data_IF_598621491861
#
_entry.id   IF_598621491861
#
_cell.length_a   1.000
_cell.length_b   1.000
_cell.length_c   1.000
_cell.angle_alpha   90.00
_cell.angle_beta   90.00
_cell.angle_gamma   90.00
#
_symmetry.space_group_name_H-M   'P 1'
#
loop_
_entity.id
_entity.type
_entity.pdbx_description
1 polymer ?
#
# COMPACT_ATOMS: atom_id res chain seq x y z
N UNK A 1 5.87 -33.16 10.42
CA UNK A 1 5.59 -33.01 9.20
C UNK A 1 4.50 -31.60 9.53
N UNK A 2 4.04 -31.07 10.70
CA UNK A 2 3.23 -29.99 11.45
C UNK A 2 4.03 -28.68 10.68
N UNK A 3 5.35 -28.73 11.49
CA UNK A 3 6.53 -27.69 11.57
C UNK A 3 6.85 -27.47 10.29
N UNK A 4 7.29 -28.24 9.38
CA UNK A 4 7.38 -27.95 8.35
C UNK A 4 6.70 -27.07 7.35
N UNK A 5 5.20 -27.48 7.84
CA UNK A 5 3.91 -26.90 6.68
C UNK A 5 3.39 -25.58 7.31
N UNK A 6 4.29 -25.92 8.72
CA UNK A 6 4.06 -23.78 9.02
C UNK A 6 4.97 -22.84 8.65
N UNK A 7 6.14 -23.45 8.66
CA UNK A 7 7.61 -22.82 8.54
C UNK A 7 6.80 -22.72 6.64
N UNK A 8 6.71 -23.28 5.94
CA UNK A 8 6.16 -23.00 4.64
C UNK A 8 5.53 -22.36 4.45
N UNK A 9 4.51 -21.94 5.04
CA UNK A 9 3.40 -21.24 4.98
C UNK A 9 4.06 -19.57 5.32
N UNK A 10 4.22 -19.73 6.33
CA UNK A 10 4.85 -18.27 6.84
C UNK A 10 6.21 -17.78 6.10
N UNK A 11 6.64 -19.21 5.07
CA UNK A 11 7.66 -18.08 3.75
C UNK A 11 6.69 -17.74 2.54
N UNK A 12 5.51 -18.40 2.26
CA UNK A 12 4.85 -17.80 1.55
C UNK A 12 4.08 -16.72 1.83
N UNK A 13 3.68 -16.72 3.19
CA UNK A 13 2.81 -14.73 3.22
C UNK A 13 4.05 -13.80 3.12
N UNK A 14 5.48 -14.45 3.87
CA UNK A 14 6.60 -13.25 3.63
C UNK A 14 6.56 -12.91 2.42
N UNK A 15 6.95 -13.99 1.38
CA UNK A 15 7.39 -13.33 0.01
C UNK A 15 5.80 -12.69 -0.57
N UNK A 16 4.89 -12.83 -0.29
CA UNK A 16 3.24 -12.29 -0.60
C UNK A 16 3.23 -10.95 -0.40
N UNK A 17 3.70 -10.96 0.59
CA UNK A 17 3.32 -9.59 1.79
C UNK A 17 4.64 -8.36 1.09
N UNK A 18 5.99 -8.86 0.78
CA UNK A 18 6.82 -8.22 0.58
C UNK A 18 6.83 -7.65 -0.67
N UNK A 19 6.34 -8.80 -1.69
CA UNK A 19 6.32 -8.15 -2.79
C UNK A 19 5.22 -7.18 -3.06
N UNK A 20 4.05 -7.56 -2.50
CA UNK A 20 3.08 -6.65 -2.65
C UNK A 20 3.24 -4.80 -2.10
N UNK A 21 3.96 -4.83 -1.06
CA UNK A 21 4.47 -3.89 -0.38
C UNK A 21 5.23 -2.96 -1.79
N UNK A 22 6.19 -4.00 -1.90
CA UNK A 22 7.76 -3.52 -2.89
C UNK A 22 7.11 -3.23 -4.22
N UNK A 23 5.75 -3.47 -4.73
CA UNK A 23 5.70 -3.31 -6.37
C UNK A 23 4.37 -1.65 -5.45
N UNK A 24 3.21 -1.68 -4.87
CA UNK A 24 2.80 -0.77 -4.37
C UNK A 24 3.54 -0.25 -3.89
N UNK A 25 4.93 0.21 -3.63
CA UNK A 25 5.64 1.76 -3.01
C UNK A 25 6.28 2.06 -4.34
N UNK A 26 6.61 1.23 -5.44
CA UNK A 26 7.48 1.48 -6.50
C UNK A 26 6.84 2.90 -7.19
N UNK A 27 7.48 3.97 -7.29
CA UNK A 27 6.93 5.07 -7.70
C UNK A 27 6.63 6.30 -7.00
N UNK A 28 6.36 5.56 -5.70
CA UNK A 28 4.96 6.65 -4.94
C UNK A 28 6.16 7.79 -4.47
N UNK A 29 5.02 9.26 -4.16
CA UNK A 29 5.73 10.33 -3.38
C UNK A 29 6.56 10.49 -2.70
N UNK A 30 6.83 9.41 -1.77
CA UNK A 30 7.95 8.91 -0.72
C UNK A 30 8.98 9.13 -1.42
N UNK A 31 9.30 8.28 -2.33
CA UNK A 31 10.71 7.80 -3.10
C UNK A 31 11.10 9.56 -3.54
N UNK A 32 10.12 10.42 -4.13
CA UNK A 32 10.48 11.60 -4.60
C UNK A 32 10.93 12.35 -3.50
N UNK A 33 10.55 12.43 -2.03
CA UNK A 33 10.58 13.24 -0.74
C UNK A 33 11.63 12.35 -0.33
N UNK A 34 12.10 11.32 -0.39
CA UNK A 34 13.34 10.67 -0.04
C UNK A 34 15.14 11.17 -0.97
N UNK A 35 14.99 11.51 -2.13
CA UNK A 35 15.36 12.05 -3.30
C UNK A 35 15.87 13.64 -2.82
N UNK A 36 14.42 14.20 -2.08
CA UNK A 36 15.18 15.81 -2.13
C UNK A 36 15.39 16.51 -0.63
N UNK A 37 15.28 15.04 0.23
CA UNK A 37 16.10 14.91 1.91
C UNK A 37 17.46 15.01 1.79
N UNK A 38 17.72 14.01 0.60
CA UNK A 38 19.43 13.97 0.33
C UNK A 38 20.27 14.85 0.24
N UNK A 39 18.86 16.50 0.02
CA UNK A 39 20.16 17.46 -0.68
C UNK A 39 20.33 18.15 0.96
N UNK A 40 19.55 17.83 2.14
CA UNK A 40 19.34 18.70 3.36
C UNK A 40 20.15 17.38 4.11
N UNK A 41 19.93 16.54 4.27
CA UNK A 41 20.56 15.36 5.42
C UNK A 41 21.71 14.43 4.95
N UNK A 42 22.32 13.83 5.80
CA UNK A 42 23.39 12.67 5.39
C UNK A 42 22.10 11.64 5.05
N UNK A 43 22.86 10.70 4.29
CA UNK A 43 22.54 9.39 3.98
C UNK A 43 22.26 8.65 4.86
N UNK A 44 22.91 8.43 5.85
CA UNK A 44 22.66 7.53 7.05
C UNK A 44 21.53 7.84 7.59
N UNK A 45 21.76 9.61 7.84
CA UNK A 45 20.46 9.60 8.68
C UNK A 45 18.87 9.57 8.18
N UNK A 46 19.04 9.61 7.38
CA UNK A 46 17.74 9.00 5.91
C UNK A 46 17.34 7.91 6.25
N UNK A 47 18.46 6.91 6.26
CA UNK A 47 18.34 5.50 5.87
C UNK A 47 17.63 5.16 7.48
N UNK A 48 18.24 5.82 8.66
CA UNK A 48 17.91 5.11 9.74
C UNK A 48 16.58 6.04 10.29
N UNK A 49 16.22 7.10 9.89
CA UNK A 49 15.24 7.64 10.25
C UNK A 49 13.90 7.14 9.44
N UNK A 50 14.18 7.00 8.18
CA UNK A 50 12.94 6.18 7.46
C UNK A 50 12.67 4.37 7.79
N UNK A 51 13.59 4.18 8.13
CA UNK A 51 13.78 2.54 8.49
C UNK A 51 12.85 2.45 10.14
N UNK A 52 13.47 3.34 11.08
CA UNK A 52 12.68 3.58 12.13
C UNK A 52 11.37 4.02 11.66
N UNK A 53 10.95 4.93 11.07
CA UNK A 53 9.24 5.18 10.93
C UNK A 53 8.39 3.79 10.04
N UNK A 54 9.10 3.35 9.17
CA UNK A 54 8.48 2.12 8.36
C UNK A 54 8.01 1.08 9.32
N UNK A 55 9.18 0.66 10.52
CA UNK A 55 9.03 -0.08 11.35
C UNK A 55 7.52 0.52 12.42
N UNK A 56 7.88 1.07 12.90
CA UNK A 56 6.93 1.67 13.81
C UNK A 56 5.47 1.75 12.75
N UNK A 57 5.26 2.20 11.77
CA UNK A 57 4.46 2.56 11.05
C UNK A 57 3.02 1.25 10.88
N UNK A 58 4.39 0.52 10.29
CA UNK A 58 3.96 -0.87 9.45
C UNK A 58 3.46 -2.00 10.70
N UNK A 59 4.11 -1.87 12.01
CA UNK A 59 3.76 -2.63 13.27
C UNK A 59 2.85 -2.20 13.81
N UNK A 60 1.90 -0.41 13.66
CA UNK A 60 1.06 -0.29 14.01
C UNK A 60 -0.23 -0.70 13.42
N UNK A 61 -0.20 -0.59 12.30
CA UNK A 61 -0.60 -1.15 11.05
C UNK A 61 -1.28 -2.61 11.39
N UNK A 62 0.10 -3.65 11.36
CA UNK A 62 -0.37 -5.06 11.86
C UNK A 62 -1.02 -4.96 12.77
N UNK A 63 -0.73 -4.75 13.96
CA UNK A 63 -1.32 -5.26 15.52
C UNK A 63 -3.10 -4.54 14.84
N UNK A 64 -3.05 -3.32 14.31
CA UNK A 64 -4.55 -2.72 14.52
C UNK A 64 -4.99 -3.85 13.37
N UNK A 65 -4.38 -4.17 12.77
CA UNK A 65 -5.22 -5.29 11.40
C UNK A 65 -5.81 -7.12 12.15
N UNK A 66 -4.44 -7.57 12.94
CA UNK A 66 -4.30 -8.40 13.77
C UNK A 66 -5.68 -8.75 14.71
N UNK A 67 -5.47 -7.23 15.49
CA UNK A 67 -6.46 -7.43 16.69
C UNK A 67 -8.14 -7.55 15.98
N UNK A 68 -8.20 -6.95 14.81
CA UNK A 68 -9.43 -6.59 14.12
C UNK A 68 -10.26 -8.40 13.72
N UNK A 69 -9.20 -8.71 13.51
CA UNK A 69 -9.52 -10.23 12.97
C UNK A 69 -10.44 -11.40 13.86
N UNK A 70 -9.91 -10.94 15.30
CA UNK A 70 -10.41 -11.56 16.39
C UNK A 70 -11.99 -11.56 16.61
N UNK A 71 -12.32 -10.66 16.12
CA UNK A 71 -13.91 -9.84 16.48
C UNK A 71 -14.75 -10.16 15.76
N UNK A 72 -14.30 -9.67 13.86
CA UNK A 72 -14.73 -9.62 12.86
C UNK A 72 -14.52 -10.97 11.95
N UNK A 73 -15.69 -11.35 10.81
CA UNK A 73 -15.80 -12.73 10.64
C UNK A 73 -14.66 -12.45 9.13
N UNK A 74 -13.53 -13.46 8.95
CA UNK A 74 -12.94 -13.54 7.59
C UNK A 74 -13.29 -13.25 6.12
N UNK A 75 -14.48 -13.57 6.28
CA UNK A 75 -15.36 -12.95 4.98
C UNK A 75 -15.57 -11.36 4.87
N UNK A 76 -16.07 -10.69 6.18
CA UNK A 76 -16.35 -9.53 5.73
C UNK A 76 -15.09 -8.75 5.24
N UNK A 77 -13.53 -9.24 6.47
CA UNK A 77 -12.39 -8.27 6.44
C UNK A 77 -11.91 -8.82 4.67
N UNK A 78 -12.42 -9.75 4.25
CA UNK A 78 -11.80 -9.92 2.18
C UNK A 78 -12.80 -8.89 1.85
N UNK A 79 -14.10 -8.69 1.94
CA UNK A 79 -15.05 -7.61 1.46
C UNK A 79 -14.37 -6.27 1.30
N UNK A 80 -13.90 -6.19 2.55
CA UNK A 80 -13.40 -4.82 2.87
C UNK A 80 -11.76 -4.53 2.25
N UNK A 81 -11.16 -5.41 2.63
CA UNK A 81 -9.89 -5.51 1.70
C UNK A 81 -9.86 -5.25 -0.10
N UNK A 82 -10.79 -6.16 -0.47
CA UNK A 82 -10.84 -5.93 -1.70
C UNK A 82 -11.49 -5.01 -2.19
N UNK A 83 -12.77 -4.09 -1.46
CA UNK A 83 -13.21 -3.09 -1.81
C UNK A 83 -11.80 -1.64 -1.79
N UNK A 84 -10.74 -2.09 -0.55
CA UNK A 84 -9.97 -1.02 -0.57
C UNK A 84 -8.52 -1.18 -1.56
N UNK A 85 -8.43 -2.25 -2.44
CA UNK A 85 -7.43 -2.25 -3.14
C UNK A 85 -8.00 -2.20 -4.55
N UNK A 86 -9.71 -2.17 -5.02
CA UNK A 86 -10.44 -1.63 -6.07
C UNK A 86 -10.10 -0.05 -6.09
N UNK A 87 -10.32 0.17 -4.38
CA UNK A 87 -10.76 1.89 -4.66
C UNK A 87 -9.09 2.46 -5.02
N UNK A 88 -8.02 1.68 -4.28
CA UNK A 88 -6.65 1.88 -4.98
C UNK A 88 -6.16 1.81 -6.59
N UNK A 89 -6.87 0.88 -7.08
CA UNK A 89 -6.87 0.56 -8.26
C UNK A 89 -7.53 2.06 -9.16
N UNK A 90 -8.42 2.59 -8.87
CA UNK A 90 -9.10 3.48 -9.36
C UNK A 90 -8.31 5.00 -9.24
N UNK A 91 -7.60 5.20 -7.85
CA UNK A 91 -6.93 6.18 -7.59
C UNK A 91 -6.21 6.58 -7.97
N UNK A 92 -5.45 5.33 -9.03
CA UNK A 92 -3.91 5.89 -9.48
C UNK A 92 -4.45 6.36 -10.92
N UNK A 93 -5.37 6.11 -11.45
CA UNK A 93 -5.99 6.83 -12.70
C UNK A 93 -6.36 8.34 -12.10
N UNK A 94 -6.63 8.39 -10.92
CA UNK A 94 -6.58 10.03 -10.84
C UNK A 94 -5.72 10.64 -10.66
N UNK A 95 -4.54 10.03 -10.52
CA UNK A 95 -3.01 10.82 -10.42
C UNK A 95 -3.13 11.28 -9.11
N UNK A 96 -2.04 11.32 -8.51
CA UNK A 96 -1.86 12.24 -7.42
C UNK A 96 -2.01 13.40 -7.11
N UNK A 97 -3.37 13.87 -6.88
CA UNK A 97 -3.39 15.29 -6.37
C UNK A 97 -2.44 15.70 -5.51
N UNK A 98 -1.60 16.42 -5.79
CA UNK A 98 -0.56 16.91 -5.36
C UNK A 98 -1.36 17.84 -4.00
N UNK A 99 -1.12 17.06 -2.77
CA UNK A 99 -1.37 17.61 -1.30
C UNK A 99 -0.53 18.80 -1.26
N UNK A 100 -0.45 19.76 -1.08
CA UNK A 100 0.60 20.77 -1.15
C UNK A 100 1.08 20.66 -0.20
N UNK A 101 2.32 20.27 -0.62
CA UNK A 101 3.71 19.86 0.44
C UNK A 101 3.60 21.31 1.11
N UNK A 102 3.62 21.62 2.46
CA UNK A 102 3.55 22.95 2.73
C UNK A 102 5.73 22.88 2.33
N UNK A 103 5.90 23.84 1.62
CA UNK A 103 6.97 23.81 1.30
C UNK A 103 8.62 24.38 2.53
N UNK A 104 7.66 24.60 3.34
CA UNK A 104 8.44 25.10 5.08
C UNK A 104 8.57 24.61 5.65
N UNK A 105 9.46 22.77 4.92
CA UNK A 105 9.72 21.88 5.96
C UNK A 105 10.92 22.18 7.02
N UNK A 106 10.89 23.65 7.59
CA UNK A 106 12.41 23.71 8.27
C UNK A 106 11.63 23.03 9.64
N UNK A 107 11.93 22.06 9.33
CA UNK A 107 12.09 21.13 10.87
C UNK A 107 12.93 21.34 11.95
N UNK A 108 12.75 22.12 13.10
CA UNK A 108 13.27 22.56 13.90
C UNK A 108 13.82 21.98 14.96
N UNK A 109 13.84 19.98 14.36
CA UNK A 109 14.28 19.18 15.27
C UNK A 109 15.74 19.19 14.57
N UNK A 110 16.68 19.55 15.99
CA UNK A 110 18.16 19.04 15.53
C UNK A 110 18.59 17.99 15.48
N UNK A 111 18.39 17.04 15.47
CA UNK A 111 18.47 15.55 15.49
C UNK A 111 18.04 15.33 14.22
N UNK A 112 18.80 14.99 13.37
CA UNK A 112 18.66 14.43 11.52
C UNK A 112 17.81 13.43 11.90
N UNK A 113 18.49 12.12 12.38
CA UNK A 113 17.61 10.62 12.13
C UNK A 113 15.97 10.68 12.52
N UNK A 114 15.86 12.24 13.93
CA UNK A 114 14.51 12.17 14.13
C UNK A 114 13.37 13.03 13.36
N UNK A 115 14.42 14.15 12.55
CA UNK A 115 13.41 15.08 11.96
C UNK A 115 13.13 13.85 10.21
N UNK A 116 13.77 13.23 9.76
CA UNK A 116 13.64 12.30 8.69
C UNK A 116 12.33 11.13 9.32
N UNK A 117 12.26 10.31 9.96
CA UNK A 117 11.51 9.61 10.98
C UNK A 117 9.73 10.23 10.85
N UNK A 118 10.26 11.84 11.27
CA UNK A 118 8.46 12.42 12.16
C UNK A 118 8.05 12.81 10.64
N UNK A 119 9.23 13.48 9.42
CA UNK A 119 8.66 13.44 7.88
C UNK A 119 7.96 12.72 7.61
N UNK A 120 9.13 11.21 7.24
CA UNK A 120 8.42 9.98 6.34
C UNK A 120 6.88 9.35 7.23
N UNK A 121 6.93 9.75 8.41
CA UNK A 121 5.97 9.02 9.08
C UNK A 121 4.49 10.04 8.94
N UNK A 122 4.70 11.26 8.61
CA UNK A 122 3.35 12.07 8.58
C UNK A 122 3.48 11.77 6.91
N UNK A 123 4.30 11.49 6.15
CA UNK A 123 4.08 11.32 5.04
C UNK A 123 3.26 10.19 4.66
N UNK A 124 3.55 9.05 4.96
CA UNK A 124 2.75 7.38 5.05
C UNK A 124 2.08 7.57 6.04
N UNK A 125 1.61 8.11 7.05
CA UNK A 125 0.29 7.98 7.44
C UNK A 125 -1.29 8.11 7.00
N UNK A 126 -1.51 7.12 6.77
CA UNK A 126 -3.07 6.68 6.29
C UNK A 126 -2.51 6.31 4.72
N UNK A 127 -1.48 6.31 3.92
CA UNK A 127 -1.39 5.71 3.01
C UNK A 127 -1.71 4.47 2.60
N UNK A 128 -1.37 3.97 0.95
CA UNK A 128 -2.25 2.52 0.47
C UNK A 128 -1.75 1.96 1.05
N UNK A 129 -0.29 1.36 1.23
CA UNK A 129 0.76 0.70 1.98
C UNK A 129 0.60 0.53 2.98
N UNK A 130 0.37 1.69 4.37
CA UNK A 130 -0.53 1.38 5.78
C UNK A 130 -1.91 0.59 5.56
N UNK A 131 -2.85 0.64 4.55
CA UNK A 131 -3.73 -0.37 4.48
C UNK A 131 -3.68 -1.54 4.23
N UNK A 132 -2.85 -1.80 3.06
CA UNK A 132 -2.18 -3.11 2.87
C UNK A 132 -1.97 -4.15 3.81
N UNK A 133 -0.94 -3.07 4.62
CA UNK A 133 -0.20 -3.96 5.75
C UNK A 133 -1.83 -4.50 6.86
N UNK A 134 -2.14 -3.52 7.49
CA UNK A 134 -3.38 -3.46 8.11
C UNK A 134 -4.20 -4.81 7.11
N UNK A 135 -4.15 -5.14 6.29
CA UNK A 135 -5.15 -5.94 5.59
C UNK A 135 -4.92 -7.35 5.57
N UNK A 136 -3.37 -6.96 5.68
CA UNK A 136 -2.81 -8.80 5.65
C UNK A 136 -2.96 -8.96 6.94
N UNK A 137 -2.15 -7.85 8.27
CA UNK A 137 -2.41 -8.16 9.54
C UNK A 137 -3.98 -8.95 9.52
N UNK A 138 -5.06 -8.65 9.52
CA UNK A 138 -6.22 -8.63 9.64
C UNK A 138 -6.51 -10.01 8.99
N UNK A 139 -6.39 -10.77 7.31
CA UNK A 139 -6.09 -11.85 7.00
C UNK A 139 -5.11 -13.03 7.16
N UNK A 140 -3.91 -12.84 7.72
CA UNK A 140 -3.21 -13.70 8.22
C UNK A 140 -3.42 -14.05 9.59
N UNK A 141 -4.21 -13.20 10.47
CA UNK A 141 -4.21 -12.88 11.77
C UNK A 141 -2.84 -12.59 12.79
N UNK A 142 -3.18 -12.68 14.11
CA UNK A 142 -1.80 -12.21 15.25
C UNK A 142 -1.12 -13.26 15.21
N UNK A 143 -1.14 -14.39 14.68
CA UNK A 143 -0.03 -15.73 14.62
C UNK A 143 0.90 -15.32 13.41
N UNK A 144 0.09 -14.60 12.29
CA UNK A 144 1.26 -14.04 11.29
C UNK A 144 2.02 -12.74 11.46
N UNK A 145 1.55 -12.40 12.38
CA UNK A 145 1.63 -11.02 12.39
C UNK A 145 2.96 -10.31 12.78
N UNK A 146 4.03 -11.26 13.19
CA UNK A 146 5.70 -10.95 12.83
C UNK A 146 6.29 -10.90 11.69
N UNK A 147 5.46 -12.28 10.64
CA UNK A 147 5.80 -12.76 9.53
C UNK A 147 5.56 -11.07 8.65
N UNK A 148 4.24 -10.52 8.66
CA UNK A 148 3.42 -9.59 7.76
C UNK A 148 4.11 -8.31 8.04
N UNK A 149 4.25 -8.30 9.29
CA UNK A 149 5.11 -6.84 9.61
C UNK A 149 6.80 -7.11 8.91
N UNK A 150 7.39 -7.98 9.13
CA UNK A 150 8.62 -8.08 8.52
C UNK A 150 8.40 -7.76 7.18
N UNK A 151 7.49 -8.64 6.69
CA UNK A 151 7.06 -8.15 5.09
C UNK A 151 6.75 -7.06 4.60
N UNK A 152 5.90 -6.67 4.94
CA UNK A 152 5.39 -5.11 5.05
C UNK A 152 7.22 -4.43 5.01
N UNK A 153 7.62 -4.24 5.95
CA UNK A 153 8.69 -3.37 6.44
C UNK A 153 9.60 -3.56 5.47
N UNK A 154 10.13 -4.50 5.25
CA UNK A 154 10.83 -4.76 4.24
C UNK A 154 10.78 -4.62 2.70
N UNK A 155 9.40 -5.13 2.44
CA UNK A 155 8.93 -4.76 0.96
C UNK A 155 8.92 -3.21 0.92
N UNK A 156 8.46 -2.26 1.65
CA UNK A 156 8.45 -0.74 1.73
C UNK A 156 9.58 -0.28 1.65
N UNK A 157 10.95 -1.07 2.73
CA UNK A 157 11.78 -0.36 2.75
C UNK A 157 13.25 -0.40 1.41
N UNK A 158 12.87 -1.81 1.14
CA UNK A 158 13.55 -2.14 -0.64
C UNK A 158 13.14 -0.80 -1.76
N UNK A 159 11.60 -0.40 -1.82
CA UNK A 159 11.53 -0.59 -2.86
C UNK A 159 11.51 1.61 -2.65
N UNK A 160 11.55 1.72 -1.42
CA UNK A 160 12.31 2.88 -1.50
C UNK A 160 13.83 3.27 -1.64
N UNK A 161 14.29 2.40 -0.76
CA UNK A 161 15.78 2.34 -1.38
C UNK A 161 16.45 2.23 -3.07
N UNK A 162 15.56 1.57 -3.16
CA UNK A 162 15.63 1.34 -4.62
C UNK A 162 15.02 2.39 -5.88
N UNK A 163 13.96 2.79 -5.20
CA UNK A 163 13.68 4.38 -6.04
C UNK A 163 14.60 5.39 -6.26
N UNK A 164 14.88 5.70 -4.74
CA UNK A 164 15.95 7.01 -4.43
C UNK A 164 17.01 6.75 -5.36
N UNK A 165 17.63 4.92 -5.44
CA UNK A 165 18.87 4.68 -6.24
C UNK A 165 18.58 5.40 -7.50
N UNK A 166 17.18 4.64 -8.23
CA UNK A 166 17.31 5.04 -9.36
C UNK A 166 17.12 6.27 -9.58
N UNK A 167 16.66 6.95 -8.93
CA UNK A 167 15.87 8.31 -9.12
C UNK A 167 17.36 9.12 -8.81
N UNK A 168 18.18 8.96 -7.83
CA UNK A 168 19.91 9.68 -8.27
C UNK A 168 20.73 9.53 -9.13
N UNK A 169 20.40 8.20 -9.65
CA UNK A 169 21.14 7.80 -11.14
C UNK A 169 20.83 8.31 -12.29
N UNK A 170 19.72 8.57 -12.30
CA UNK A 170 18.72 8.81 -13.76
C UNK A 170 18.63 10.02 -13.63
N UNK A 171 18.63 10.78 -13.01
CA UNK A 171 18.21 12.64 -13.05
C UNK A 171 17.15 12.80 -13.57
N UNK A 172 16.61 11.94 -13.51
CA UNK A 172 15.17 12.02 -15.11
C UNK A 172 14.06 11.51 -13.72
N UNK A 173 13.17 12.56 -14.75
CA UNK A 173 11.23 11.96 -14.01
C UNK A 173 11.46 10.57 -13.82
N UNK A 174 10.66 10.14 -13.26
CA UNK A 174 10.66 8.60 -13.44
C UNK A 174 9.64 8.73 -14.17
N UNK A 175 9.24 7.66 -14.90
CA UNK A 175 7.79 7.48 -16.07
C UNK A 175 6.87 7.25 -15.03
N UNK A 176 6.13 8.51 -14.71
CA UNK A 176 5.09 8.51 -13.73
C UNK A 176 3.40 7.07 -14.12
N UNK A 177 3.79 7.65 -15.28
CA UNK A 177 2.68 6.90 -16.47
C UNK A 177 3.02 5.31 -16.31
N UNK A 178 4.28 4.79 -16.15
CA UNK A 178 4.12 3.49 -16.56
C UNK A 178 4.36 2.97 -15.26
N UNK A 179 4.28 3.24 -13.69
CA UNK A 179 4.34 3.23 -12.68
C UNK A 179 2.82 3.08 -11.92
N UNK A 180 2.32 3.68 -12.27
CA UNK A 180 0.68 4.19 -12.06
C UNK A 180 -0.23 2.89 -12.93
N UNK A 181 0.49 2.69 -13.55
CA UNK A 181 -0.45 1.33 -14.77
C UNK A 181 0.05 0.33 -14.07
N UNK A 182 1.30 0.30 -13.75
CA UNK A 182 1.35 -1.23 -12.88
C UNK A 182 0.70 -1.50 -12.10
N UNK A 183 0.70 -0.12 -10.80
CA UNK A 183 -0.16 -0.65 -9.51
C UNK A 183 -1.47 -0.39 -10.04
N UNK A 184 -2.29 0.13 -10.77
CA UNK A 184 -3.73 -0.04 -11.23
C UNK A 184 -4.01 -1.51 -11.95
N UNK A 185 -2.95 -1.82 -12.32
CA UNK A 185 -3.13 -3.56 -12.93
C UNK A 185 -3.07 -4.56 -11.60
N UNK A 186 -1.88 -4.20 -10.46
CA UNK A 186 -2.11 -5.27 -9.76
C UNK A 186 -3.25 -4.98 -8.69
N UNK A 187 -3.45 -4.19 -8.35
CA UNK A 187 -4.01 -3.45 -7.12
C UNK A 187 -5.61 -4.35 -7.94
N UNK A 188 -5.76 -3.90 -9.14
CA UNK A 188 -6.74 -4.65 -9.98
C UNK A 188 -7.17 -6.26 -9.62
N UNK A 189 -5.86 -6.89 -9.88
CA UNK A 189 -6.29 -8.60 -10.19
C UNK A 189 -5.68 -8.99 -8.51
N UNK A 190 -5.23 -8.02 -7.52
CA UNK A 190 -5.45 -8.59 -6.07
C UNK A 190 -6.85 -7.77 -5.47
N UNK A 191 -7.29 -7.28 -5.58
CA UNK A 191 -9.16 -6.67 -5.57
C UNK A 191 -10.17 -7.82 -6.20
N UNK A 192 -9.48 -8.22 -7.13
CA UNK A 192 -10.52 -9.00 -8.05
C UNK A 192 -10.36 -10.62 -6.82
N UNK A 193 -9.43 -10.83 -6.98
CA UNK A 193 -9.00 -12.37 -6.25
C UNK A 193 -9.43 -12.30 -4.58
N UNK A 194 -9.57 -11.49 -4.19
CA UNK A 194 -9.35 -11.18 -2.54
C UNK A 194 -11.07 -11.42 -2.38
N UNK A 195 -11.95 -10.01 -3.29
CA UNK A 195 -13.37 -10.49 -3.54
C UNK A 195 -13.79 -11.62 -3.91
N UNK A 196 -13.30 -12.78 -4.84
CA UNK A 196 -13.59 -13.87 -5.13
C UNK A 196 -13.48 -14.61 -3.65
N UNK A 197 -12.21 -14.70 -2.92
CA UNK A 197 -12.11 -15.53 -1.66
C UNK A 197 -13.51 -15.01 -0.71
N UNK A 198 -13.54 -13.74 -0.73
CA UNK A 198 -14.72 -13.11 0.68
C UNK A 198 -15.88 -13.33 -0.06
N UNK A 199 -16.61 -13.34 -0.95
CA UNK A 199 -17.81 -13.81 -1.69
C UNK A 199 -17.93 -15.54 -1.47
N UNK A 200 -16.76 -16.28 -1.54
CA UNK A 200 -16.81 -17.82 -1.81
C UNK A 200 -17.24 -18.05 -0.36
N UNK A 201 -16.73 -17.25 0.76
CA UNK A 201 -16.38 -17.59 2.15
C UNK A 201 -17.59 -17.65 2.75
N UNK A 202 -18.20 -16.16 2.46
CA UNK A 202 -19.79 -15.44 2.66
C UNK A 202 -20.86 -16.67 2.14
N UNK A 203 -20.64 -16.87 0.64
CA UNK A 203 -21.71 -18.01 0.08
C UNK A 203 -21.98 -19.31 0.80
N UNK A 204 -20.58 -19.78 1.91
CA UNK A 204 -20.31 -20.91 2.18
C UNK A 204 -20.71 -20.91 4.17
N UNK A 205 -20.83 -19.78 4.27
CA UNK A 205 -21.01 -19.52 5.84
C UNK A 205 -22.30 -18.63 6.08
N UNK A 206 -22.92 -17.87 4.90
CA UNK A 206 -24.06 -17.11 5.55
C UNK A 206 -25.39 -17.02 5.01
N UNK A 207 -25.39 -16.57 3.26
CA UNK A 207 -26.20 -17.20 2.39
C UNK A 207 -25.82 -17.37 1.22
N UNK A 208 -26.55 -18.31 0.61
CA UNK A 208 -26.22 -18.78 -0.94
C UNK A 208 -26.51 -17.78 -1.66
N UNK A 209 -25.62 -16.83 -2.50
CA UNK A 209 -25.36 -15.56 -3.53
C UNK A 209 -25.10 -16.56 -4.21
N UNK A 210 -25.72 -16.39 -5.59
CA UNK A 210 -25.25 -16.18 -7.27
C UNK A 210 -23.81 -14.99 -7.40
N UNK A 211 -22.91 -15.79 -6.86
CA UNK A 211 -21.69 -15.47 -6.78
C UNK A 211 -21.07 -14.56 -8.39
N UNK A 212 -21.99 -15.30 -9.62
CA UNK A 212 -21.98 -14.39 -10.33
C UNK A 212 -22.02 -13.33 -11.06
N UNK A 213 -23.40 -12.95 -9.95
CA UNK A 213 -24.14 -11.75 -10.17
C UNK A 213 -23.58 -10.99 -9.62
N UNK A 214 -23.02 -11.19 -8.18
CA UNK A 214 -22.19 -10.09 -7.83
C UNK A 214 -21.02 -9.59 -8.48
N UNK A 215 -20.29 -10.59 -9.34
CA UNK A 215 -19.17 -10.50 -9.98
C UNK A 215 -19.43 -9.74 -11.17
N UNK A 216 -20.46 -9.51 -11.93
CA UNK A 216 -20.95 -8.55 -12.60
C UNK A 216 -21.01 -7.31 -12.41
N UNK A 217 -22.20 -7.34 -10.70
CA UNK A 217 -22.02 -6.11 -10.36
C UNK A 217 -20.71 -4.94 -9.51
N UNK A 218 -20.08 -6.15 -9.47
CA UNK A 218 -18.74 -5.20 -8.96
C UNK A 218 -17.43 -4.65 -10.45
N UNK A 219 -17.67 -5.48 -11.49
CA UNK A 219 -17.18 -5.09 -12.38
C UNK A 219 -17.90 -4.16 -13.19
N UNK A 220 -19.05 -3.86 -13.05
CA UNK A 220 -19.63 -2.57 -13.58
C UNK A 220 -19.57 -1.15 -13.12
N UNK A 221 -19.89 -2.00 -11.60
CA UNK A 221 -19.51 -0.27 -10.50
C UNK A 221 -18.01 -0.54 -10.21
N UNK A 222 -16.42 -0.60 -10.39
CA UNK A 222 -15.40 -0.41 -10.64
C UNK A 222 -15.34 0.28 -12.23
N UNK A 223 -15.78 -0.20 -13.52
CA UNK A 223 -15.36 0.08 -14.74
C UNK A 223 -16.52 1.64 -14.34
N UNK A 224 -17.44 1.51 -13.76
CA UNK A 224 -18.17 2.95 -13.46
C UNK A 224 -17.37 4.00 -12.99
N UNK A 225 -16.99 3.76 -11.96
CA UNK A 225 -16.04 4.41 -11.05
C UNK A 225 -14.26 4.86 -12.08
N UNK A 226 -13.74 3.91 -12.29
CA UNK A 226 -12.60 4.42 -13.32
C UNK A 226 -12.83 5.08 -14.78
N UNK A 227 -13.91 5.04 -15.26
CA UNK A 227 -14.14 6.16 -15.68
C UNK A 227 -14.84 7.68 -15.65
N UNK A 228 -15.17 7.38 -14.29
CA UNK A 228 -15.95 8.70 -13.73
C UNK A 228 -14.63 9.57 -13.87
N UNK A 229 -13.64 8.51 -12.57
CA UNK A 229 -12.48 9.58 -12.29
C UNK A 229 -11.58 9.92 -13.38
N UNK A 230 -11.71 8.69 -14.71
CA UNK A 230 -10.74 9.40 -16.20
C UNK A 230 -11.75 10.81 -16.52
N UNK A 231 -12.92 10.88 -16.76
CA UNK A 231 -13.54 12.06 -17.20
C UNK A 231 -12.81 12.92 -16.01
N UNK A 232 -13.37 13.11 -14.89
CA UNK A 232 -12.75 14.18 -14.33
C UNK A 232 -11.71 14.79 -14.16
N UNK A 233 -10.73 14.03 -14.26
CA UNK A 233 -9.43 14.53 -14.43
C UNK A 233 -9.10 15.08 -15.60
N UNK A 234 -9.70 14.76 -17.04
CA UNK A 234 -9.93 15.40 -18.33
C UNK A 234 -10.87 16.73 -18.52
N UNK A 235 -11.63 16.68 -17.56
CA UNK A 235 -11.83 18.38 -17.09
C UNK A 235 -11.12 19.06 -16.47
N UNK A 236 -10.52 18.67 -15.52
CA UNK A 236 -9.73 19.50 -14.93
C UNK A 236 -8.42 19.80 -15.29
N UNK A 237 -7.78 19.28 -16.32
CA UNK A 237 -6.51 19.30 -17.38
C UNK A 237 -6.84 20.41 -18.23
N UNK A 238 -8.22 20.58 -18.50
CA UNK A 238 -8.68 21.59 -19.71
C UNK A 238 -8.94 22.57 -19.26
N UNK A 239 -9.09 23.01 -17.50
CA UNK A 239 -9.25 24.37 -17.46
C UNK A 239 -8.03 25.05 -16.83
N UNK A 240 -7.17 24.52 -16.85
CA UNK A 240 -5.31 25.01 -16.60
C UNK A 240 -4.73 25.45 -17.84
N UNK A 241 -5.14 25.40 -18.68
CA UNK A 241 -5.21 25.99 -20.33
C UNK A 241 -5.78 27.46 -20.71
#
# INVERSE_FOLDING_TARGET
>A
MHYIQEEMKNDAVFLKVFFTEFIAEMGDKTQLMLIALTSKYKLRDIILGTAAAILVLNGLAVLAGGLVSEFIPDWLIKMIAALAFLYFAASTLAGDDDEEEDEDGKSKIQFAPLAVFCTFFVAELGDKTQLTAITFGANEGMKSAFVVWIGCSLGLFAADILGMLVGYLLKSKTPDGLLNTLAFVIFSIFGAFTLHQGLNMMNARVCPIPVWSVWIAAAVIFTALCAWIYIKRKKENKCDI
#
